data_IF_218361728871
#
_entry.id   IF_218361728871
#
_cell.length_a   1.000
_cell.length_b   1.000
_cell.length_c   1.000
_cell.angle_alpha   90.00
_cell.angle_beta   90.00
_cell.angle_gamma   90.00
#
_symmetry.space_group_name_H-M   'P 1'
#
loop_
_entity.id
_entity.type
_entity.pdbx_description
1 polymer ?
#
# COMPACT_ATOMS: atom_id res chain seq x y z
N UNK A 1 -4.98 -15.82 -13.70
CA UNK A 1 -5.62 -17.37 -13.31
C UNK A 1 -4.42 -18.43 -13.68
N UNK A 2 -4.48 -19.69 -12.49
CA UNK A 2 -3.72 -20.41 -12.49
C UNK A 2 -4.55 -21.84 -13.56
N UNK A 3 -3.20 -22.79 -13.74
CA UNK A 3 -4.87 -24.21 -14.57
C UNK A 3 -4.95 -24.39 -13.52
N UNK A 4 -4.59 -24.76 -12.28
CA UNK A 4 -5.38 -25.32 -11.02
C UNK A 4 -7.21 -24.88 -10.83
N UNK A 5 -6.52 -23.02 -11.12
CA UNK A 5 -8.31 -22.32 -10.58
C UNK A 5 -8.83 -22.47 -12.11
N UNK A 6 -8.32 -22.86 -13.08
CA UNK A 6 -8.95 -22.96 -14.50
C UNK A 6 -9.90 -24.96 -14.47
N UNK A 7 -9.37 -25.99 -14.15
CA UNK A 7 -9.74 -26.91 -13.57
C UNK A 7 -10.39 -26.43 -12.85
N UNK A 8 -10.61 -26.08 -11.62
CA UNK A 8 -11.71 -25.72 -11.01
C UNK A 8 -13.03 -25.02 -11.06
N UNK A 9 -13.45 -24.10 -12.14
CA UNK A 9 -14.07 -23.51 -13.34
C UNK A 9 -14.60 -24.42 -14.11
N UNK A 10 -14.16 -25.24 -14.06
CA UNK A 10 -13.99 -26.13 -15.80
C UNK A 10 -14.80 -27.29 -15.44
N UNK A 11 -14.63 -27.72 -14.16
CA UNK A 11 -15.54 -28.62 -13.61
C UNK A 11 -16.76 -27.99 -13.05
N UNK A 12 -16.67 -27.11 -11.96
CA UNK A 12 -17.47 -26.18 -12.04
C UNK A 12 -19.01 -26.11 -13.35
N UNK A 13 -18.25 -25.68 -14.39
CA UNK A 13 -18.89 -25.33 -15.37
C UNK A 13 -19.49 -26.73 -16.14
N UNK A 14 -19.34 -28.04 -16.23
CA UNK A 14 -19.62 -29.26 -16.65
C UNK A 14 -20.96 -29.29 -15.42
N UNK A 15 -20.90 -28.95 -13.68
CA UNK A 15 -22.26 -29.00 -13.24
C UNK A 15 -23.21 -28.12 -13.64
N UNK A 16 -22.42 -26.41 -14.23
CA UNK A 16 -23.72 -25.81 -14.72
C UNK A 16 -24.47 -26.25 -15.59
N UNK A 17 -23.57 -26.12 -17.26
CA UNK A 17 -23.90 -26.94 -17.89
C UNK A 17 -24.72 -28.45 -17.97
N UNK A 18 -24.80 -29.11 -17.30
CA UNK A 18 -25.49 -30.37 -17.24
C UNK A 18 -27.23 -29.72 -16.97
N UNK A 19 -26.89 -28.80 -15.48
CA UNK A 19 -28.11 -28.35 -15.30
C UNK A 19 -28.67 -27.80 -16.36
N UNK A 20 -29.04 -26.79 -16.66
CA UNK A 20 -29.34 -25.55 -17.75
C UNK A 20 -29.69 -26.68 -19.35
N UNK A 21 -28.96 -28.11 -19.64
CA UNK A 21 -29.43 -28.71 -20.37
C UNK A 21 -30.27 -29.38 -20.38
N UNK A 22 -30.71 -30.09 -18.66
CA UNK A 22 -32.29 -30.74 -18.46
C UNK A 22 -33.48 -29.84 -18.55
N UNK A 23 -34.41 -30.41 -18.62
CA UNK A 23 -35.93 -29.27 -18.69
C UNK A 23 -36.44 -28.91 -17.27
N UNK A 24 -35.65 -27.58 -16.97
CA UNK A 24 -35.62 -26.70 -15.78
C UNK A 24 -35.83 -25.27 -15.83
N UNK A 25 -36.91 -25.06 -15.31
CA UNK A 25 -37.31 -23.35 -15.27
C UNK A 25 -36.32 -22.30 -15.12
N UNK A 26 -36.05 -22.76 -14.06
CA UNK A 26 -35.02 -21.60 -13.69
C UNK A 26 -33.56 -22.07 -13.91
N UNK A 27 -33.02 -21.47 -15.85
CA UNK A 27 -32.21 -22.02 -15.79
C UNK A 27 -30.56 -20.67 -15.35
N UNK A 28 -29.62 -21.46 -15.01
CA UNK A 28 -28.11 -20.41 -14.20
C UNK A 28 -27.71 -20.00 -15.55
N UNK A 29 -28.08 -19.81 -16.41
CA UNK A 29 -27.26 -18.91 -17.98
C UNK A 29 -28.31 -19.35 -19.29
N UNK A 30 -28.91 -18.06 -20.05
CA UNK A 30 -29.87 -18.20 -20.61
C UNK A 30 -28.64 -18.24 -22.10
N UNK A 31 -28.29 -18.07 -23.26
CA UNK A 31 -27.77 -18.06 -24.81
C UNK A 31 -28.28 -19.10 -25.62
N UNK A 32 -28.69 -18.45 -26.58
CA UNK A 32 -28.69 -19.31 -28.14
C UNK A 32 -27.63 -19.69 -28.77
N UNK A 33 -26.60 -18.78 -28.76
CA UNK A 33 -25.28 -18.98 -29.44
C UNK A 33 -24.50 -20.68 -28.49
N UNK A 34 -23.80 -21.30 -29.17
CA UNK A 34 -23.21 -22.23 -27.85
C UNK A 34 -22.17 -21.94 -27.56
N UNK A 35 -21.47 -20.83 -28.82
CA UNK A 35 -20.09 -20.13 -28.14
C UNK A 35 -20.43 -19.50 -26.62
N UNK A 36 -21.47 -18.38 -27.21
CA UNK A 36 -21.59 -17.48 -25.78
C UNK A 36 -22.30 -18.00 -24.81
N UNK A 37 -23.02 -19.41 -25.26
CA UNK A 37 -23.37 -20.05 -24.16
C UNK A 37 -22.37 -20.87 -23.63
N UNK A 38 -21.68 -21.51 -23.89
CA UNK A 38 -20.11 -21.71 -22.91
C UNK A 38 -19.31 -21.15 -22.73
N UNK A 39 -19.25 -19.61 -22.48
CA UNK A 39 -18.79 -18.50 -22.42
C UNK A 39 -19.51 -18.40 -21.13
N UNK A 40 -20.48 -18.17 -21.07
CA UNK A 40 -21.20 -17.67 -20.02
C UNK A 40 -21.82 -18.60 -18.75
N UNK A 41 -21.62 -20.04 -19.34
CA UNK A 41 -21.41 -21.18 -18.32
C UNK A 41 -20.63 -21.39 -17.32
N UNK A 42 -19.08 -20.79 -18.26
CA UNK A 42 -18.02 -20.62 -17.74
C UNK A 42 -17.87 -19.16 -16.40
N UNK A 43 -18.11 -18.39 -17.19
CA UNK A 43 -17.67 -16.89 -15.77
C UNK A 43 -19.39 -17.34 -15.06
N UNK A 44 -20.18 -17.79 -15.38
CA UNK A 44 -20.97 -18.40 -14.30
C UNK A 44 -20.30 -19.49 -12.98
N UNK A 45 -19.98 -20.06 -13.64
CA UNK A 45 -18.86 -21.16 -12.92
C UNK A 45 -17.93 -20.42 -12.09
N UNK A 46 -17.73 -19.31 -12.56
CA UNK A 46 -16.34 -18.59 -11.80
C UNK A 46 -17.20 -17.75 -10.93
N UNK A 47 -17.95 -16.96 -10.98
CA UNK A 47 -19.06 -16.40 -9.54
C UNK A 47 -19.70 -16.98 -8.60
N UNK A 48 -19.99 -18.81 -9.38
CA UNK A 48 -20.61 -19.45 -7.95
C UNK A 48 -19.22 -19.76 -6.67
N UNK A 49 -18.07 -19.64 -7.47
CA UNK A 49 -17.23 -21.03 -7.11
C UNK A 49 -16.53 -19.62 -6.05
N UNK A 50 -16.37 -17.95 -6.57
CA UNK A 50 -15.87 -16.97 -5.94
C UNK A 50 -16.68 -16.31 -4.79
N UNK A 51 -18.26 -16.78 -5.22
CA UNK A 51 -18.57 -15.93 -4.22
C UNK A 51 -18.41 -15.94 -2.30
N UNK A 52 -18.39 -15.18 -1.83
CA UNK A 52 -18.12 -15.06 -0.48
C UNK A 52 -19.41 -14.67 0.13
N UNK A 53 -20.93 -14.31 -0.20
CA UNK A 53 -21.80 -14.60 0.62
C UNK A 53 -22.46 -15.89 0.46
N UNK A 54 -22.43 -16.87 -0.28
CA UNK A 54 -23.36 -17.98 -0.51
C UNK A 54 -21.41 -19.01 -0.60
N UNK A 55 -22.11 -20.18 0.14
CA UNK A 55 -21.01 -21.13 0.16
C UNK A 55 -21.21 -21.81 -1.23
N UNK A 56 -20.77 -22.03 -2.20
CA UNK A 56 -20.76 -22.86 -3.58
C UNK A 56 -21.27 -24.28 -3.41
N UNK A 57 -20.79 -25.18 -2.18
CA UNK A 57 -21.04 -26.40 -1.94
C UNK A 57 -22.30 -26.96 -2.09
N UNK A 58 -23.23 -25.89 -1.64
CA UNK A 58 -24.90 -26.49 -0.94
C UNK A 58 -25.44 -25.66 -1.80
N UNK A 59 -25.23 -24.84 -2.61
CA UNK A 59 -25.42 -24.43 -3.77
C UNK A 59 -25.65 -24.95 -5.02
N UNK A 60 -24.38 -25.26 -5.20
CA UNK A 60 -24.17 -26.52 -6.01
C UNK A 60 -25.07 -27.98 -6.17
N UNK A 61 -24.62 -28.22 -5.12
CA UNK A 61 -25.41 -29.59 -4.38
C UNK A 61 -26.83 -29.60 -4.61
N UNK A 62 -27.74 -28.49 -4.47
CA UNK A 62 -28.95 -28.30 -4.59
C UNK A 62 -29.18 -28.27 -6.12
N UNK A 63 -28.51 -27.31 -6.79
CA UNK A 63 -28.73 -27.67 -8.65
C UNK A 63 -28.65 -29.10 -8.93
N UNK A 64 -27.84 -29.84 -8.37
CA UNK A 64 -27.53 -30.87 -8.89
C UNK A 64 -28.90 -32.13 -8.63
N UNK A 65 -29.23 -31.84 -7.17
CA UNK A 65 -30.23 -32.83 -6.61
C UNK A 65 -31.85 -32.30 -7.70
N UNK A 66 -32.28 -31.22 -7.63
CA UNK A 66 -32.84 -30.67 -8.48
C UNK A 66 -32.67 -30.92 -10.37
N UNK A 67 -31.36 -31.52 -10.81
CA UNK A 67 -31.29 -31.41 -12.13
C UNK A 67 -31.68 -32.99 -12.32
N UNK A 68 -31.17 -33.92 -11.51
CA UNK A 68 -31.04 -35.53 -11.20
C UNK A 68 -32.09 -36.21 -10.59
N UNK A 69 -33.10 -35.40 -10.74
CA UNK A 69 -34.39 -36.19 -10.08
C UNK A 69 -34.78 -37.37 -10.22
N UNK A 70 -34.68 -38.54 -10.19
CA UNK A 70 -35.02 -39.70 -10.12
C UNK A 70 -33.66 -40.49 -11.06
N UNK A 71 -32.37 -39.98 -11.84
CA UNK A 71 -31.78 -40.19 -12.04
C UNK A 71 -30.22 -40.19 -11.41
N UNK A 72 -30.38 -41.02 -10.11
CA UNK A 72 -29.12 -41.34 -9.54
C UNK A 72 -27.88 -42.07 -9.90
N UNK A 73 -27.73 -42.35 -11.10
CA UNK A 73 -26.21 -42.50 -11.66
C UNK A 73 -26.00 -41.65 -12.00
N UNK A 74 -26.63 -40.53 -12.29
CA UNK A 74 -26.08 -39.13 -12.90
C UNK A 74 -25.71 -38.04 -11.72
N UNK A 75 -26.77 -38.32 -10.65
CA UNK A 75 -26.18 -37.52 -9.45
C UNK A 75 -25.16 -37.99 -8.95
N UNK A 76 -24.67 -39.29 -8.78
CA UNK A 76 -23.22 -39.95 -7.85
C UNK A 76 -22.31 -39.29 -8.71
N UNK A 77 -22.07 -39.08 -10.27
CA UNK A 77 -21.19 -38.65 -11.02
C UNK A 77 -21.15 -37.02 -10.63
N UNK A 78 -22.02 -36.57 -10.73
CA UNK A 78 -21.75 -34.91 -10.52
C UNK A 78 -21.77 -34.85 -8.94
N UNK A 79 -21.87 -35.04 -7.78
CA UNK A 79 -21.42 -35.01 -6.68
C UNK A 79 -20.04 -35.61 -6.60
N UNK A 80 -19.40 -36.79 -7.21
CA UNK A 80 -18.47 -36.82 -7.30
C UNK A 80 -17.12 -35.53 -8.08
N UNK A 81 -17.89 -35.05 -9.21
CA UNK A 81 -17.02 -33.94 -9.51
C UNK A 81 -17.25 -33.25 -8.16
N UNK A 82 -18.59 -32.32 -7.88
CA UNK A 82 -18.77 -31.44 -6.85
C UNK A 82 -17.36 -31.73 -5.17
N UNK A 83 -17.31 -32.74 -5.06
CA UNK A 83 -16.22 -33.31 -4.10
C UNK A 83 -14.92 -32.93 -4.53
N UNK A 84 -14.51 -33.60 -5.57
CA UNK A 84 -13.33 -32.62 -6.78
C UNK A 84 -13.03 -31.39 -6.80
N UNK A 85 -13.94 -30.88 -7.12
CA UNK A 85 -13.84 -29.63 -6.90
C UNK A 85 -13.53 -29.21 -5.54
N UNK A 86 -14.47 -29.51 -4.53
CA UNK A 86 -14.06 -28.72 -2.63
C UNK A 86 -12.52 -29.42 -2.72
N UNK A 87 -12.19 -30.35 -2.74
CA UNK A 87 -10.57 -30.91 -2.49
C UNK A 87 -9.80 -30.11 -3.13
N UNK A 88 -9.94 -29.51 -4.48
CA UNK A 88 -9.02 -28.84 -5.76
C UNK A 88 -8.94 -27.72 -4.82
N UNK A 89 -10.45 -26.94 -4.09
CA UNK A 89 -10.55 -25.61 -3.92
C UNK A 89 -9.78 -25.42 -2.33
N UNK A 90 -9.78 -26.93 -1.43
CA UNK A 90 -8.80 -26.31 -0.36
C UNK A 90 -7.31 -27.30 -0.83
N UNK A 91 -7.11 -26.91 -1.35
CA UNK A 91 -5.64 -27.09 -2.52
C UNK A 91 -5.29 -25.36 -2.86
N UNK A 92 -6.28 -25.12 -3.34
CA UNK A 92 -5.84 -23.69 -4.22
C UNK A 92 -5.94 -22.59 -2.88
N UNK A 93 -6.68 -22.73 -2.22
CA UNK A 93 -6.71 -21.75 -0.74
C UNK A 93 -5.79 -21.83 0.10
N UNK A 94 -4.94 -22.85 -0.19
CA UNK A 94 -3.72 -22.84 0.69
C UNK A 94 -2.37 -21.38 0.88
N UNK A 95 -2.36 -20.89 1.71
CA UNK A 95 -1.18 -19.99 2.37
C UNK A 95 0.16 -19.94 2.29
N UNK A 96 0.86 -21.44 2.20
CA UNK A 96 1.79 -22.26 2.77
C UNK A 96 1.78 -23.19 1.33
N UNK A 97 3.14 -23.29 0.51
CA UNK A 97 4.03 -24.15 -0.44
C UNK A 97 3.72 -25.43 0.08
N UNK A 98 3.45 -26.10 -0.67
CA UNK A 98 3.53 -27.73 -0.08
C UNK A 98 5.12 -28.13 0.20
N UNK A 99 5.42 -28.78 1.02
CA UNK A 99 6.11 -30.02 1.60
C UNK A 99 6.49 -30.94 -0.01
N UNK A 100 7.43 -31.30 0.59
CA UNK A 100 8.02 -32.48 -1.16
C UNK A 100 6.93 -33.29 -1.17
N UNK A 101 6.69 -33.95 -0.03
CA UNK A 101 6.08 -35.09 -0.27
C UNK A 101 4.64 -34.81 -0.13
N UNK A 102 3.85 -33.86 -0.02
CA UNK A 102 2.52 -33.27 -0.09
C UNK A 102 2.40 -32.97 -1.74
N UNK A 103 3.15 -32.25 -2.12
CA UNK A 103 3.35 -31.90 -3.26
C UNK A 103 3.17 -33.19 -4.40
N UNK A 104 3.86 -34.35 -4.47
CA UNK A 104 3.71 -35.52 -4.77
C UNK A 104 2.51 -36.11 -4.47
N UNK A 105 2.12 -36.29 -3.37
CA UNK A 105 0.63 -36.84 -3.15
C UNK A 105 -0.22 -35.97 -3.93
N UNK A 106 0.04 -34.41 -4.06
CA UNK A 106 -1.21 -34.24 -4.72
C UNK A 106 -1.35 -34.41 -6.14
N UNK A 107 0.10 -34.34 -6.56
CA UNK A 107 0.43 -34.66 -7.92
C UNK A 107 -0.28 -35.87 -8.59
N UNK A 108 -0.17 -36.98 -7.23
CA UNK A 108 -0.48 -38.34 -7.84
C UNK A 108 -2.13 -38.49 -7.38
N UNK A 109 -2.75 -37.71 -6.30
CA UNK A 109 -4.35 -37.79 -6.76
C UNK A 109 -4.49 -37.00 -7.76
N UNK A 110 -4.52 -35.57 -8.84
CA UNK A 110 -4.59 -35.31 -9.91
C UNK A 110 -4.02 -36.04 -11.26
N UNK A 111 -3.43 -37.00 -10.69
CA UNK A 111 -3.09 -37.59 -11.92
C UNK A 111 -4.25 -38.60 -11.77
N UNK A 112 -4.66 -39.04 -10.97
CA UNK A 112 -5.49 -40.65 -10.62
C UNK A 112 -7.02 -39.52 -11.12
N UNK A 113 -7.17 -38.81 -10.62
CA UNK A 113 -8.44 -38.22 -11.59
C UNK A 113 -8.33 -37.78 -13.10
N UNK A 114 -7.39 -37.78 -13.25
CA UNK A 114 -7.28 -37.57 -15.13
C UNK A 114 -7.38 -39.02 -15.72
N UNK A 115 -6.85 -39.99 -14.69
CA UNK A 115 -7.11 -41.01 -15.03
C UNK A 115 -8.30 -41.79 -15.17
N UNK A 116 -8.75 -41.34 -14.38
CA UNK A 116 -10.27 -41.87 -13.97
C UNK A 116 -11.19 -40.94 -14.79
N UNK A 117 -11.31 -39.77 -15.36
CA UNK A 117 -12.03 -39.20 -16.25
C UNK A 117 -11.94 -39.85 -17.55
N UNK A 118 -10.51 -40.13 -18.31
CA UNK A 118 -10.38 -41.16 -19.36
C UNK A 118 -11.02 -42.36 -19.21
N UNK A 119 -10.67 -43.08 -18.08
CA UNK A 119 -11.19 -44.44 -17.91
C UNK A 119 -13.17 -44.42 -18.03
N UNK A 120 -13.85 -43.28 -17.15
CA UNK A 120 -15.14 -42.87 -17.08
C UNK A 120 -15.49 -42.99 -18.87
N UNK A 121 -14.81 -41.98 -19.17
CA UNK A 121 -15.02 -41.89 -21.19
C UNK A 121 -15.21 -42.94 -21.76
N UNK A 122 -13.92 -43.60 -21.77
CA UNK A 122 -13.62 -45.19 -22.13
C UNK A 122 -14.83 -46.15 -22.00
N UNK A 123 -15.65 -45.83 -20.93
CA UNK A 123 -16.44 -47.10 -20.46
C UNK A 123 -17.76 -46.81 -20.71
N UNK A 124 -18.38 -48.15 -20.99
CA UNK A 124 -20.18 -48.02 -21.33
C UNK A 124 -20.96 -47.39 -20.49
N UNK A 125 -21.84 -46.69 -20.71
CA UNK A 125 -23.31 -47.09 -19.80
C UNK A 125 -23.76 -47.93 -19.40
N UNK A 126 -23.71 -47.91 -17.93
CA UNK A 126 -24.56 -48.94 -17.25
C UNK A 126 -23.13 -50.38 -16.59
N UNK A 127 -21.57 -50.04 -17.55
CA UNK A 127 -20.57 -50.16 -16.50
C UNK A 127 -20.09 -49.47 -15.75
N UNK A 128 -19.39 -50.12 -14.04
CA UNK A 128 -19.11 -49.04 -13.04
C UNK A 128 -17.87 -49.22 -13.42
N UNK A 129 -16.98 -47.76 -12.87
CA UNK A 129 -15.45 -47.99 -12.41
C UNK A 129 -15.37 -47.45 -11.47
N UNK A 130 -14.53 -47.85 -10.67
CA UNK A 130 -14.06 -47.54 -9.49
C UNK A 130 -13.06 -45.91 -9.21
N UNK A 131 -14.03 -45.04 -9.53
CA UNK A 131 -12.96 -43.40 -9.48
C UNK A 131 -12.48 -43.44 -7.49
N UNK A 132 -11.54 -42.68 -8.00
CA UNK A 132 -10.78 -42.52 -6.87
C UNK A 132 -11.18 -40.69 -6.25
N UNK A 133 -12.26 -40.36 -5.12
CA UNK A 133 -13.23 -39.74 -4.80
C UNK A 133 -11.69 -38.99 -3.41
N UNK A 134 -11.40 -37.94 -3.70
CA UNK A 134 -9.71 -37.29 -2.85
C UNK A 134 -11.06 -36.54 -1.94
N UNK A 135 -10.09 -36.28 -0.88
CA UNK A 135 -10.29 -35.33 0.35
C UNK A 135 -9.29 -35.09 1.35
N UNK A 136 -9.25 -34.07 2.42
CA UNK A 136 -8.09 -33.91 2.96
C UNK A 136 -7.98 -34.81 4.15
N UNK A 137 -9.10 -35.59 4.20
CA UNK A 137 -8.92 -36.91 5.18
C UNK A 137 -8.80 -38.37 4.78
N UNK A 138 -8.06 -38.08 3.20
CA UNK A 138 -8.08 -39.70 2.39
C UNK A 138 -8.98 -39.83 1.52
N UNK A 139 -8.40 -40.68 0.24
CA UNK A 139 -9.04 -41.17 -0.78
C UNK A 139 -10.13 -42.38 -0.69
N UNK A 140 -11.16 -42.27 -1.26
CA UNK A 140 -12.08 -43.31 -0.94
C UNK A 140 -12.13 -43.93 -2.51
N UNK A 141 -12.76 -45.30 -2.60
CA UNK A 141 -13.36 -45.52 -4.16
C UNK A 141 -15.22 -45.32 -4.04
N UNK A 142 -14.97 -44.63 -5.05
CA UNK A 142 -16.85 -44.24 -5.34
C UNK A 142 -17.21 -45.11 -7.25
N UNK A 143 -18.02 -45.98 -7.20
CA UNK A 143 -18.41 -46.64 -7.98
C UNK A 143 -19.15 -45.64 -9.05
N UNK A 144 -18.41 -45.26 -10.16
CA UNK A 144 -19.19 -44.55 -11.17
C UNK A 144 -19.57 -44.93 -12.25
N UNK A 145 -21.02 -44.60 -13.23
CA UNK A 145 -20.78 -45.37 -14.45
C UNK A 145 -20.16 -44.60 -15.12
N UNK A 146 -19.34 -45.48 -16.74
CA UNK A 146 -19.18 -45.14 -18.08
C UNK A 146 -20.10 -43.96 -18.36
N UNK A 147 -19.82 -43.43 -19.48
CA UNK A 147 -20.22 -42.14 -19.90
C UNK A 147 -20.10 -42.10 -21.60
N UNK A 148 -19.69 -43.46 -22.40
CA UNK A 148 -20.07 -43.65 -23.65
C UNK A 148 -21.13 -44.62 -23.78
N UNK A 149 -21.97 -43.61 -24.33
CA UNK A 149 -23.61 -44.15 -24.71
C UNK A 149 -23.46 -45.39 -26.31
N UNK A 150 -23.84 -46.62 -25.55
CA UNK A 150 -23.77 -47.85 -26.92
C UNK A 150 -25.77 -47.73 -27.61
N UNK A 151 -26.28 -46.79 -26.90
CA UNK A 151 -27.86 -47.37 -27.30
C UNK A 151 -27.76 -46.76 -28.83
N UNK A 152 -26.74 -45.89 -29.36
CA UNK A 152 -26.91 -44.88 -30.75
C UNK A 152 -26.01 -45.62 -31.35
N UNK A 153 -26.15 -45.97 -32.84
CA UNK A 153 -24.79 -46.21 -33.77
C UNK A 153 -23.87 -44.93 -33.84
N UNK A 154 -22.63 -45.30 -33.67
CA UNK A 154 -21.62 -44.26 -33.63
C UNK A 154 -20.92 -44.00 -32.61
N UNK A 155 -20.93 -44.83 -31.28
CA UNK A 155 -20.30 -44.61 -29.90
C UNK A 155 -20.61 -43.42 -29.46
N UNK A 156 -20.86 -42.37 -29.39
CA UNK A 156 -21.00 -41.06 -28.59
C UNK A 156 -21.26 -41.42 -27.60
N UNK A 157 -20.30 -39.89 -26.54
CA UNK A 157 -20.66 -39.63 -25.72
C UNK A 157 -22.12 -39.46 -24.82
N UNK A 158 -22.63 -39.47 -23.58
CA UNK A 158 -23.54 -39.38 -23.37
C UNK A 158 -23.43 -37.67 -22.74
N UNK A 159 -24.28 -37.02 -22.60
CA UNK A 159 -24.35 -35.63 -22.60
C UNK A 159 -23.15 -34.95 -21.22
N UNK A 160 -23.27 -35.61 -19.97
CA UNK A 160 -21.77 -35.50 -19.41
C UNK A 160 -20.32 -35.75 -19.98
N UNK A 161 -20.72 -36.74 -20.56
CA UNK A 161 -18.80 -37.41 -21.67
C UNK A 161 -18.46 -35.96 -22.39
N UNK A 162 -19.60 -35.57 -22.81
CA UNK A 162 -19.53 -34.81 -24.12
C UNK A 162 -19.22 -33.12 -23.38
N UNK A 163 -20.00 -32.98 -22.31
CA UNK A 163 -19.42 -31.60 -21.09
C UNK A 163 -18.07 -32.00 -20.24
N UNK A 164 -17.40 -33.25 -19.99
CA UNK A 164 -16.38 -33.21 -19.80
C UNK A 164 -15.35 -33.41 -20.50
N UNK A 165 -15.43 -33.87 -21.79
CA UNK A 165 -14.85 -33.66 -22.83
C UNK A 165 -14.66 -32.02 -23.19
N UNK A 166 -15.67 -31.11 -23.64
CA UNK A 166 -15.49 -30.30 -24.27
C UNK A 166 -15.32 -29.26 -23.03
N UNK A 167 -15.49 -29.21 -21.91
CA UNK A 167 -15.20 -27.93 -20.76
C UNK A 167 -14.09 -28.41 -20.21
N UNK A 168 -13.63 -30.04 -19.72
CA UNK A 168 -12.31 -30.13 -19.12
C UNK A 168 -11.18 -30.44 -19.93
N UNK A 169 -11.22 -31.45 -20.68
CA UNK A 169 -10.35 -32.21 -21.79
C UNK A 169 -9.83 -31.26 -22.54
N UNK A 170 -10.73 -29.94 -23.53
CA UNK A 170 -10.11 -29.12 -24.50
C UNK A 170 -9.56 -28.26 -23.79
N UNK A 171 -9.87 -27.99 -22.23
CA UNK A 171 -9.31 -26.62 -21.70
C UNK A 171 -8.02 -26.93 -21.00
N UNK A 172 -7.62 -27.93 -20.72
CA UNK A 172 -6.56 -28.52 -20.30
C UNK A 172 -5.61 -29.34 -21.32
N UNK A 173 -6.04 -29.01 -22.57
CA UNK A 173 -5.62 -29.73 -23.74
C UNK A 173 -4.71 -30.97 -23.69
N UNK A 174 -6.06 -31.83 -23.36
CA UNK A 174 -5.73 -33.63 -22.81
C UNK A 174 -6.88 -33.92 -24.37
N UNK A 175 -6.79 -35.30 -24.20
CA UNK A 175 -7.75 -36.28 -25.16
C UNK A 175 -7.84 -37.72 -24.60
N UNK A 176 -9.00 -38.16 -24.54
CA UNK A 176 -9.25 -39.28 -24.58
C UNK A 176 -7.76 -40.51 -24.78
N UNK A 177 -7.26 -40.10 -25.73
CA UNK A 177 -6.05 -41.12 -25.66
C UNK A 177 -4.79 -41.29 -25.33
N UNK A 178 -4.79 -40.32 -24.58
CA UNK A 178 -3.73 -39.68 -23.55
C UNK A 178 -3.15 -40.74 -22.89
N UNK A 179 -1.83 -41.24 -22.59
CA UNK A 179 -1.54 -42.13 -21.61
C UNK A 179 -1.45 -41.48 -20.48
N UNK A 180 -0.72 -42.45 -19.75
CA UNK A 180 -0.92 -41.98 -18.26
C UNK A 180 0.14 -41.46 -17.86
N UNK A 181 1.56 -41.61 -18.94
CA UNK A 181 2.57 -40.58 -18.45
C UNK A 181 2.20 -38.87 -19.11
N UNK A 182 1.64 -38.67 -20.19
CA UNK A 182 1.04 -37.30 -20.40
C UNK A 182 -0.06 -36.82 -19.75
N UNK A 183 -0.87 -37.91 -18.74
CA UNK A 183 -1.92 -37.62 -18.06
C UNK A 183 -1.13 -37.17 -16.85
N UNK A 184 -0.15 -37.33 -16.18
CA UNK A 184 0.80 -37.44 -15.21
C UNK A 184 1.86 -35.96 -15.59
N UNK A 185 2.44 -35.64 -16.91
CA UNK A 185 2.63 -34.62 -16.99
C UNK A 185 2.05 -33.12 -16.94
N UNK A 186 0.96 -33.48 -17.25
CA UNK A 186 -0.24 -32.62 -17.23
C UNK A 186 -0.78 -32.13 -16.17
N UNK A 187 -0.45 -33.01 -14.58
CA UNK A 187 -0.89 -32.77 -13.50
C UNK A 187 0.32 -32.24 -13.02
N UNK A 188 1.71 -32.96 -12.71
CA UNK A 188 2.74 -32.49 -12.98
C UNK A 188 2.60 -30.43 -12.93
N UNK A 189 2.45 -30.75 -14.04
CA UNK A 189 3.12 -28.81 -14.24
C UNK A 189 1.74 -28.14 -13.97
N UNK A 190 0.30 -28.69 -13.62
CA UNK A 190 -0.19 -28.00 -12.54
C UNK A 190 0.03 -27.68 -11.47
N UNK A 191 0.52 -28.44 -10.62
CA UNK A 191 1.12 -28.54 -9.27
C UNK A 191 2.17 -27.44 -9.31
N UNK A 192 3.27 -28.05 -10.35
CA UNK A 192 4.54 -27.01 -10.45
C UNK A 192 3.56 -25.33 -10.43
N UNK A 193 3.16 -25.19 -11.38
CA UNK A 193 2.80 -23.67 -11.86
C UNK A 193 2.00 -23.40 -9.96
N UNK A 194 0.96 -24.06 -9.94
CA UNK A 194 0.43 -23.66 -8.23
C UNK A 194 1.61 -23.40 -6.96
N UNK A 195 2.61 -24.58 -6.90
CA UNK A 195 3.66 -24.54 -5.94
C UNK A 195 4.65 -23.32 -6.07
N UNK A 196 4.60 -22.63 -7.37
CA UNK A 196 5.42 -21.60 -7.96
C UNK A 196 4.91 -20.47 -7.64
N UNK A 197 3.41 -20.78 -7.46
CA UNK A 197 2.09 -19.27 -7.22
C UNK A 197 2.46 -19.27 -5.34
N UNK A 198 2.39 -20.26 -4.81
CA UNK A 198 2.67 -20.32 -3.43
C UNK A 198 3.98 -20.19 -3.12
N UNK A 199 4.73 -20.21 -3.46
CA UNK A 199 6.13 -19.95 -3.07
C UNK A 199 6.64 -18.19 -3.14
N UNK A 200 6.30 -17.66 -4.09
CA UNK A 200 6.02 -16.38 -4.78
C UNK A 200 4.68 -15.15 -3.48
N UNK A 201 3.88 -15.99 -3.13
CA UNK A 201 2.96 -15.49 -2.39
C UNK A 201 3.56 -15.39 -1.02
N UNK A 202 4.54 -16.78 -0.24
CA UNK A 202 4.75 -16.57 0.45
C UNK A 202 5.97 -15.83 0.78
N UNK A 203 7.06 -15.56 -0.24
CA UNK A 203 8.12 -14.47 -0.46
C UNK A 203 7.59 -13.65 0.12
N UNK A 204 6.75 -13.00 -0.79
CA UNK A 204 5.62 -11.47 -0.54
C UNK A 204 5.29 -10.83 0.94
N UNK A 205 4.50 -12.16 1.23
CA UNK A 205 4.42 -11.93 2.59
C UNK A 205 5.25 -12.11 3.47
N UNK A 206 6.40 -12.63 3.55
CA UNK A 206 7.66 -12.62 4.46
C UNK A 206 8.73 -10.95 4.20
N UNK A 207 8.35 -10.41 2.72
CA UNK A 207 9.71 -9.47 3.12
C UNK A 207 8.58 -8.22 3.33
N UNK A 208 7.05 -8.12 3.19
CA UNK A 208 5.98 -7.35 3.75
C UNK A 208 5.99 -6.91 5.39
N UNK A 209 6.23 -8.58 6.11
CA UNK A 209 6.24 -8.61 7.49
C UNK A 209 8.00 -8.35 7.98
N UNK A 210 9.03 -8.27 7.23
CA UNK A 210 10.28 -7.42 7.29
C UNK A 210 10.25 -6.33 7.37
N UNK A 211 9.53 -5.41 6.01
CA UNK A 211 9.23 -4.16 6.02
C UNK A 211 8.54 -3.59 7.22
N UNK A 212 7.74 -4.13 7.38
CA UNK A 212 6.66 -3.52 8.54
C UNK A 212 7.64 -4.00 10.29
N UNK A 213 8.42 -4.76 10.23
CA UNK A 213 9.31 -5.12 11.48
C UNK A 213 10.43 -3.36 11.58
N UNK A 214 11.00 -3.76 10.15
CA UNK A 214 11.96 -2.62 9.88
C UNK A 214 11.45 -1.20 10.17
N UNK A 215 10.11 -0.61 9.50
CA UNK A 215 9.07 0.09 9.99
C UNK A 215 9.02 0.44 11.31
N UNK A 216 8.62 -0.16 11.85
CA UNK A 216 8.66 -0.24 13.76
C UNK A 216 9.67 -0.04 14.74
N UNK A 217 11.08 -0.60 13.89
CA UNK A 217 11.71 -0.53 14.79
C UNK A 217 12.58 0.80 14.29
N UNK A 218 12.20 1.80 13.09
CA UNK A 218 13.02 3.18 12.59
C UNK A 218 11.90 4.19 13.46
N UNK A 219 10.40 3.59 13.92
CA UNK A 219 9.73 4.48 14.66
C UNK A 219 10.34 4.59 15.82
N UNK A 220 10.78 3.44 16.87
CA UNK A 220 11.43 3.18 17.77
C UNK A 220 12.41 4.08 18.42
N UNK A 221 13.50 4.25 17.30
CA UNK A 221 14.90 4.41 16.92
C UNK A 221 14.30 6.15 17.70
N UNK A 222 13.03 6.42 15.86
CA UNK A 222 12.69 8.35 16.50
C UNK A 222 12.41 8.85 17.49
N UNK A 223 11.61 7.69 18.58
CA UNK A 223 10.75 7.91 19.68
C UNK A 223 11.83 7.86 20.81
N UNK A 224 12.83 7.06 20.65
CA UNK A 224 14.21 7.00 21.81
C UNK A 224 14.95 8.27 21.54
N UNK A 225 15.39 8.47 20.28
CA UNK A 225 16.27 10.21 19.96
C UNK A 225 15.13 11.24 20.48
N UNK A 226 13.66 11.40 20.01
CA UNK A 226 12.86 12.21 20.96
C UNK A 226 13.33 12.48 21.65
N UNK A 227 13.15 11.27 22.41
CA UNK A 227 13.10 11.73 24.12
C UNK A 227 14.29 11.66 24.98
N UNK A 228 15.52 11.62 24.09
CA UNK A 228 17.23 12.15 24.05
C UNK A 228 17.01 13.73 24.38
N UNK A 229 16.43 14.17 23.01
CA UNK A 229 16.36 15.41 22.80
C UNK A 229 15.28 16.46 23.67
N UNK A 230 14.19 15.86 24.40
CA UNK A 230 13.03 16.25 25.33
C UNK A 230 14.40 16.16 26.77
N UNK A 231 14.44 15.18 26.79
CA UNK A 231 15.06 15.10 28.21
C UNK A 231 16.76 16.10 27.79
N UNK A 232 17.57 16.16 27.19
CA UNK A 232 18.47 17.23 27.03
C UNK A 232 17.98 18.56 26.89
N UNK A 233 16.86 19.02 26.73
CA UNK A 233 16.26 20.27 26.46
C UNK A 233 15.82 20.99 27.94
N UNK A 234 15.44 19.80 28.16
CA UNK A 234 14.98 19.84 30.02
C UNK A 234 15.89 20.32 31.28
N UNK A 235 17.34 19.42 31.19
CA UNK A 235 18.45 20.11 31.62
C UNK A 235 18.51 20.99 31.54
N UNK A 236 18.87 21.40 29.99
CA UNK A 236 18.98 22.99 29.64
C UNK A 236 18.60 24.09 30.19
N UNK A 237 17.18 23.92 30.03
CA UNK A 237 16.35 24.54 30.57
C UNK A 237 16.18 24.99 32.63
N UNK A 238 16.59 23.39 32.87
CA UNK A 238 16.69 23.20 34.66
C UNK A 238 18.40 24.45 34.82
N UNK A 239 19.61 24.15 33.66
CA UNK A 239 20.29 25.09 33.91
C UNK A 239 20.54 26.70 33.41
N UNK A 240 19.41 26.88 33.01
CA UNK A 240 19.10 28.42 32.65
C UNK A 240 18.58 28.95 33.43
N UNK A 241 17.36 27.86 34.30
CA UNK A 241 16.51 29.03 35.70
C UNK A 241 17.59 28.60 36.60
N UNK A 242 18.48 27.57 36.77
CA UNK A 242 19.23 27.89 37.84
C UNK A 242 20.20 29.46 37.69
N UNK A 243 20.54 29.45 36.44
CA UNK A 243 21.28 30.79 36.18
C UNK A 243 20.68 31.98 36.68
N UNK A 244 19.54 31.84 35.85
CA UNK A 244 18.36 33.01 36.39
C UNK A 244 18.35 33.08 37.88
N UNK A 245 17.85 31.79 38.46
CA UNK A 245 17.96 32.27 40.12
C UNK A 245 19.16 33.14 40.93
N UNK A 246 20.40 32.38 40.22
CA UNK A 246 21.71 33.15 40.80
C UNK A 246 21.76 34.23 40.89
N UNK A 247 21.15 34.75 39.36
CA UNK A 247 21.22 36.37 39.14
C UNK A 247 20.50 37.06 39.36
N UNK A 248 19.12 36.24 39.86
CA UNK A 248 17.84 37.12 40.69
C UNK A 248 18.56 37.40 41.84
N UNK A 249 19.13 36.58 42.69
CA UNK A 249 19.56 36.54 43.96
C UNK A 249 20.62 37.46 44.27
N UNK A 250 21.78 37.38 43.34
CA UNK A 250 22.78 38.93 43.67
C UNK A 250 22.05 40.22 43.04
N UNK A 251 21.29 40.37 42.28
CA UNK A 251 20.52 41.14 42.53
C UNK A 251 19.62 41.61 43.30
N UNK A 252 19.43 41.07 43.85
CA UNK A 252 18.84 40.83 45.70
C UNK A 252 19.94 41.50 46.60
N UNK A 253 20.92 40.97 46.69
CA UNK A 253 22.24 41.45 47.49
C UNK A 253 22.28 42.83 47.06
N UNK A 254 22.77 43.21 46.37
CA UNK A 254 22.81 44.59 45.23
C UNK A 254 21.71 45.59 46.02
N UNK A 255 20.19 44.89 45.95
CA UNK A 255 18.99 46.08 46.21
C UNK A 255 19.38 45.82 47.97
N UNK A 256 19.85 44.94 48.72
CA UNK A 256 20.11 45.11 49.98
C UNK A 256 21.04 46.17 50.68
N UNK A 257 22.39 46.19 50.21
CA UNK A 257 22.75 46.85 50.24
C UNK A 257 23.30 48.00 49.57
N UNK A 258 22.50 48.38 48.69
CA UNK A 258 21.67 49.76 48.34
C UNK A 258 20.51 50.29 49.59
N UNK A 259 19.70 49.66 50.16
CA UNK A 259 19.01 49.91 51.41
C UNK A 259 19.95 50.05 52.49
N UNK A 260 21.00 49.12 52.64
CA UNK A 260 22.16 49.18 53.46
C UNK A 260 22.95 50.65 53.92
N UNK A 261 23.30 50.80 52.45
CA UNK A 261 24.05 52.10 52.16
C UNK A 261 23.20 53.48 53.17
N UNK A 262 23.95 54.21 54.09
CA UNK A 262 23.31 55.29 54.59
C UNK A 262 22.68 56.64 54.16
N UNK A 263 21.99 57.07 54.36
CA UNK A 263 21.62 57.90 54.01
C UNK A 263 22.17 59.27 53.96
N UNK A 264 22.98 60.22 53.11
CA UNK A 264 23.34 61.64 53.15
C UNK A 264 23.36 61.79 52.22
N UNK A 265 22.02 61.80 51.42
CA UNK A 265 21.56 62.91 50.08
C UNK A 265 20.18 63.59 50.57
N UNK A 266 20.25 64.12 51.53
CA UNK A 266 19.30 65.95 51.74
C UNK A 266 19.45 67.05 52.09
N UNK A 267 21.12 66.73 52.07
CA UNK A 267 21.43 67.77 52.81
C UNK A 267 22.66 68.36 51.38
N UNK A 268 22.44 67.79 50.66
CA UNK A 268 23.14 68.91 49.39
C UNK A 268 22.24 69.39 48.32
N UNK A 269 21.03 69.21 48.79
CA UNK A 269 20.19 70.06 47.99
C UNK A 269 20.08 71.74 47.95
N UNK A 270 20.72 72.36 49.54
CA UNK A 270 20.47 73.69 50.05
C UNK A 270 21.63 74.32 49.90
N UNK A 271 22.57 74.09 49.07
CA UNK A 271 23.54 74.24 49.09
C UNK A 271 23.70 74.90 47.49
N UNK A 272 22.94 74.06 46.36
CA UNK A 272 22.68 74.02 45.02
C UNK A 272 21.63 74.74 44.96
N UNK A 273 21.11 75.64 45.73
CA UNK A 273 20.23 77.14 45.78
C UNK A 273 20.75 78.34 45.74
N UNK A 274 22.03 78.27 46.63
CA UNK A 274 23.21 79.60 46.79
C UNK A 274 23.86 79.76 45.43
N UNK A 275 24.32 78.53 44.86
CA UNK A 275 24.93 78.72 43.57
C UNK A 275 24.00 78.78 42.15
N UNK A 276 22.86 78.51 42.27
CA UNK A 276 22.20 79.01 41.40
C UNK A 276 22.05 80.91 41.72
N UNK A 277 21.90 81.43 42.66
CA UNK A 277 21.54 82.82 42.93
C UNK A 277 23.02 83.35 42.13
N UNK A 278 23.84 83.23 42.65
CA UNK A 278 25.31 83.73 41.68
C UNK A 278 25.44 83.61 40.45
N UNK A 279 24.91 82.33 39.83
CA UNK A 279 24.89 82.62 38.24
C UNK A 279 23.50 83.86 37.75
N UNK A 280 22.98 83.46 38.42
CA UNK A 280 21.78 84.45 37.88
C UNK A 280 22.55 86.04 38.12
N UNK A 281 23.43 86.17 38.81
CA UNK A 281 24.22 87.48 38.58
C UNK A 281 25.58 87.78 37.50
N UNK A 282 26.15 86.46 37.86
CA UNK A 282 26.62 86.47 36.57
C UNK A 282 26.17 86.51 35.02
N UNK A 283 25.27 86.08 34.81
CA UNK A 283 24.66 86.37 33.89
C UNK A 283 23.87 87.78 33.34
N UNK A 284 23.81 88.11 34.35
CA UNK A 284 23.62 90.26 34.45
C UNK A 284 24.57 90.88 34.17
N UNK A 285 25.57 90.72 34.57
CA UNK A 285 27.30 91.36 34.33
C UNK A 285 27.14 90.83 32.96
N UNK A 286 27.51 89.55 32.42
CA UNK A 286 27.87 88.85 31.15
C UNK A 286 26.66 90.14 30.14
N UNK A 287 25.52 89.94 29.99
CA UNK A 287 24.51 90.79 29.76
C UNK A 287 24.51 92.19 29.61
N UNK A 288 25.27 93.02 30.40
CA UNK A 288 25.74 94.20 30.70
C UNK A 288 26.95 94.29 29.52
N UNK A 289 27.62 93.90 29.85
CA UNK A 289 29.23 93.57 29.37
C UNK A 289 28.97 93.52 27.58
N UNK A 290 28.06 92.97 26.97
CA UNK A 290 27.88 92.54 25.99
C UNK A 290 27.01 93.76 25.21
N UNK A 291 25.98 94.22 26.26
CA UNK A 291 25.62 95.51 25.96
C UNK A 291 26.65 96.82 25.67
N UNK A 292 27.43 96.79 25.97
CA UNK A 292 28.72 97.54 25.96
C UNK A 292 29.46 97.33 24.99
N UNK A 293 29.82 96.14 24.88
CA UNK A 293 30.59 95.53 23.42
C UNK A 293 29.88 95.65 21.95
N UNK A 294 28.40 95.68 22.55
CA UNK A 294 27.87 96.22 20.96
C UNK A 294 27.77 97.23 20.66
N UNK A 295 27.61 98.65 21.88
CA UNK A 295 27.50 100.08 21.50
C UNK A 295 28.87 100.39 20.95
N UNK A 296 30.16 99.74 21.51
CA UNK A 296 31.68 99.76 20.90
C UNK A 296 31.65 99.25 19.99
N UNK A 297 30.86 98.57 19.27
CA UNK A 297 31.19 98.00 17.85
C UNK A 297 30.41 98.61 16.68
N UNK A 298 29.31 99.31 17.15
CA UNK A 298 28.59 100.42 16.62
C UNK A 298 29.15 101.46 16.31
N UNK A 299 30.38 102.02 17.02
CA UNK A 299 31.00 103.07 16.58
C UNK A 299 32.37 102.53 15.44
N UNK A 300 32.60 101.50 15.43
CA UNK A 300 33.76 101.05 14.35
C UNK A 300 33.11 100.88 13.35
N UNK A 301 32.10 100.14 12.90
CA UNK A 301 31.58 99.67 11.70
C UNK A 301 31.20 100.75 10.79
N UNK A 302 31.34 101.76 10.72
CA UNK A 302 31.37 102.93 9.97
C UNK A 302 32.61 103.21 8.75
N UNK A 303 33.14 102.09 8.30
CA UNK A 303 34.24 102.37 6.83
C UNK A 303 34.25 100.97 6.36
N UNK A 304 33.95 100.55 4.90
CA UNK A 304 34.76 99.32 4.15
C UNK A 304 34.88 98.08 4.93
N UNK A 305 34.87 97.36 3.56
CA UNK A 305 34.43 97.11 2.06
C UNK A 305 33.88 95.72 1.98
N UNK A 306 33.08 95.33 0.95
CA UNK A 306 32.38 94.22 0.81
C UNK A 306 32.64 92.91 0.36
N UNK A 307 32.04 91.85 -0.10
CA UNK A 307 32.65 90.79 -0.25
C UNK A 307 32.69 90.02 -1.59
N UNK A 308 32.52 88.57 -1.65
CA UNK A 308 31.26 87.43 -0.98
C UNK A 308 31.29 85.97 -1.24
N UNK A 309 30.47 85.60 -0.58
CA UNK A 309 30.20 84.22 -0.51
C UNK A 309 31.11 82.87 -0.19
N UNK A 310 31.31 81.61 0.32
CA UNK A 310 29.46 80.88 0.50
C UNK A 310 29.86 79.83 1.32
N UNK A 311 28.92 79.40 2.61
CA UNK A 311 29.03 78.66 3.13
C UNK A 311 28.39 77.48 2.76
N UNK A 312 27.56 76.61 3.24
CA UNK A 312 27.32 75.50 4.39
C UNK A 312 28.06 74.29 4.58
N UNK A 313 27.37 73.05 5.61
CA UNK A 313 27.00 73.18 6.57
C UNK A 313 27.59 72.22 7.96
N UNK A 314 26.74 72.65 8.85
CA UNK A 314 27.22 71.35 10.40
C UNK A 314 25.77 70.29 10.28
N UNK A 315 26.06 69.21 10.92
CA UNK A 315 24.71 68.82 11.79
C UNK A 315 25.01 67.77 12.60
N UNK A 316 25.00 67.29 14.05
CA UNK A 316 25.36 65.85 14.64
C UNK A 316 24.23 65.76 15.49
N UNK A 317 23.12 64.98 15.73
CA UNK A 317 22.56 64.15 16.55
C UNK A 317 21.93 63.19 16.88
N UNK A 318 22.04 63.00 18.45
CA UNK A 318 21.49 62.28 19.21
C UNK A 318 20.44 60.59 18.71
N UNK A 319 21.37 59.71 19.34
CA UNK A 319 20.49 58.56 20.15
C UNK A 319 19.28 58.18 19.86
N UNK A 320 19.17 56.34 19.60
CA UNK A 320 18.45 55.65 20.36
C UNK A 320 18.76 54.23 20.25
N UNK A 321 18.35 53.51 21.64
CA UNK A 321 18.51 52.21 21.90
C UNK A 321 17.31 51.47 20.77
N UNK A 322 18.20 49.73 20.30
CA UNK A 322 17.83 48.66 20.80
C UNK A 322 18.46 47.32 19.92
N UNK A 323 18.43 46.38 20.71
CA UNK A 323 18.15 44.98 20.98
C UNK A 323 18.82 43.79 19.74
N UNK A 324 19.41 42.94 19.78
CA UNK A 324 19.70 41.70 19.65
C UNK A 324 20.02 41.09 17.74
N UNK A 325 21.41 40.73 18.08
CA UNK A 325 21.75 38.89 17.40
C UNK A 325 20.76 38.77 16.40
N UNK A 326 21.16 38.25 14.80
CA UNK A 326 22.25 37.73 15.00
C UNK A 326 22.29 36.41 13.84
N UNK A 327 23.15 36.27 12.86
CA UNK A 327 23.62 35.54 12.24
C UNK A 327 22.72 34.42 11.21
N UNK A 328 23.34 34.19 10.33
CA UNK A 328 23.48 33.40 9.10
C UNK A 328 22.71 32.33 8.88
N UNK A 329 22.68 31.91 7.38
CA UNK A 329 22.20 30.84 6.92
C UNK A 329 21.37 30.37 5.96
N UNK A 330 21.84 30.52 4.62
CA UNK A 330 20.62 29.74 3.16
C UNK A 330 20.81 27.99 3.84
N UNK A 331 19.69 27.17 3.39
CA UNK A 331 19.74 27.00 2.31
C UNK A 331 18.92 26.87 0.76
N UNK A 332 19.21 26.89 -0.35
CA UNK A 332 18.69 25.79 -1.29
C UNK A 332 18.09 24.80 -1.04
N UNK A 333 16.63 24.89 -1.57
CA UNK A 333 16.09 23.24 -1.99
C UNK A 333 14.90 23.23 -3.14
N UNK A 334 15.12 23.60 -4.10
CA UNK A 334 14.04 22.49 -5.12
C UNK A 334 14.77 22.54 -6.64
N UNK A 335 14.81 21.25 -6.82
CA UNK A 335 14.58 20.80 -8.45
C UNK A 335 15.06 19.38 -8.66
N UNK A 336 13.78 18.56 -8.59
CA UNK A 336 14.20 17.08 -8.31
C UNK A 336 14.20 17.22 -10.45
N UNK A 337 14.80 16.84 -11.13
CA UNK A 337 14.78 16.32 -12.26
C UNK A 337 14.14 14.83 -12.39
N UNK A 338 13.44 14.79 -13.44
CA UNK A 338 13.39 13.11 -14.47
C UNK A 338 12.93 13.30 -15.64
N UNK A 339 13.88 12.86 -16.50
CA UNK A 339 13.18 12.78 -17.74
C UNK A 339 12.52 11.41 -18.10
N UNK A 340 11.59 11.03 -19.37
CA UNK A 340 11.35 9.92 -20.01
C UNK A 340 9.71 9.88 -21.18
N UNK A 341 9.87 10.37 -22.06
CA UNK A 341 10.17 9.81 -22.45
C UNK A 341 8.38 9.49 -23.67
N UNK A 342 7.86 9.57 -24.22
CA UNK A 342 6.94 8.56 -24.99
C UNK A 342 7.55 8.37 -26.35
N UNK A 343 7.28 6.71 -26.80
CA UNK A 343 7.38 6.04 -27.61
C UNK A 343 6.97 4.63 -27.85
N UNK A 344 5.38 4.18 -27.59
CA UNK A 344 4.74 4.28 -29.40
C UNK A 344 5.82 3.56 -30.46
N UNK A 345 5.39 2.37 -30.35
CA UNK A 345 5.59 1.81 -32.00
C UNK A 345 5.27 0.17 -31.56
N UNK A 346 4.01 -0.35 -32.50
CA UNK A 346 3.94 -1.53 -32.94
C UNK A 346 3.12 -0.47 -34.56
N UNK A 347 2.64 -1.69 -36.07
CA UNK A 347 2.97 -2.74 -35.65
C UNK A 347 4.11 -3.59 -37.06
N UNK A 348 3.80 -4.64 -37.32
CA UNK A 348 3.42 -6.00 -37.98
C UNK A 348 4.61 -7.22 -37.94
N UNK A 349 3.83 -7.93 -38.06
CA UNK A 349 3.00 -8.61 -39.42
C UNK A 349 3.68 -9.05 -40.43
N UNK A 350 3.98 -10.15 -40.58
CA UNK A 350 4.34 -10.90 -41.79
C UNK A 350 4.39 -12.27 -42.28
N UNK A 351 3.79 -12.56 -42.93
CA UNK A 351 3.11 -14.19 -43.31
C UNK A 351 4.10 -14.96 -44.55
N UNK A 352 4.26 -15.72 -43.96
CA UNK A 352 4.31 -16.45 -45.49
C UNK A 352 5.30 -18.29 -45.05
N UNK A 353 4.62 -19.29 -45.47
CA UNK A 353 4.43 -20.25 -46.20
C UNK A 353 5.16 -20.96 -45.89
N UNK A 354 5.09 -22.74 -46.17
CA UNK A 354 5.61 -23.75 -46.71
C UNK A 354 6.71 -24.08 -47.55
N UNK A 355 7.58 -24.92 -46.69
CA UNK A 355 7.68 -26.54 -47.59
C UNK A 355 8.03 -27.30 -46.55
N UNK A 356 7.04 -28.57 -46.68
CA UNK A 356 7.67 -30.08 -47.41
C UNK A 356 8.63 -30.49 -47.90
N UNK A 357 9.15 -30.79 -46.48
CA UNK A 357 9.53 -32.46 -47.23
C UNK A 357 9.31 -33.79 -46.22
#
# INVERSE_FOLDING_TARGET
MTRLEELIYSLATVIVRYHDSQDIKEKLVVAVEPSVLRKKSHDRAIEIIQDTKTDYFPFLEGKIAACTKGYHVREQYLLFILNEIRFLKEQLDRKTPFEPKELQTFQEQLTQLFIDFRQLLNLKNGMMHPATENSSKGSKLKELSGLLNTRYVGGKYCNSGQLLIDEVLFVLHMTTEDSNSELKEIAGNICIEHQTQLSLQSEKLKNEAKESEFEKQKLSLLEAQKSELDSAHKLELLEKDKAHQLAMDELRSDLERIKEAPKPQLESLEKDKSSLLTIDELQKELEKTKAELQKAQEEVLSLRIRPPYLFPYSGLAGLMLNQNRGTTGAPRFFQHSLQSSQTTTTPKEESSKFNIE
#
